data_IF_097748127993
#
_entry.id   IF_097748127993
#
_cell.length_a   1.000
_cell.length_b   1.000
_cell.length_c   1.000
_cell.angle_alpha   90.00
_cell.angle_beta   90.00
_cell.angle_gamma   90.00
#
_symmetry.space_group_name_H-M   'P 1'
#
loop_
_entity.id
_entity.type
_entity.pdbx_description
1 polymer ?
#
# COMPACT_ATOMS: atom_id res chain seq x y z
N UNK A 1 -10.44 24.24 4.38
CA UNK A 1 -10.44 22.93 4.76
C UNK A 1 -9.80 22.47 6.07
N UNK A 2 -10.56 21.73 6.33
CA UNK A 2 -10.01 21.60 8.31
C UNK A 2 -9.68 20.29 7.66
N UNK A 3 -8.27 20.40 8.83
CA UNK A 3 -6.69 19.49 8.40
C UNK A 3 -6.97 18.04 9.72
N UNK A 4 -7.31 16.90 9.72
CA UNK A 4 -7.57 16.34 10.81
C UNK A 4 -6.97 15.17 10.31
N UNK A 5 -6.18 14.67 11.50
CA UNK A 5 -5.43 13.77 11.95
C UNK A 5 -5.57 12.60 12.69
N UNK A 6 -5.43 11.05 12.10
CA UNK A 6 -5.69 10.19 13.05
C UNK A 6 -4.79 9.67 13.13
N UNK A 7 -4.68 9.11 14.66
CA UNK A 7 -3.82 7.69 14.72
C UNK A 7 -4.48 6.43 14.84
N UNK A 8 -3.68 5.87 13.86
CA UNK A 8 -4.45 4.71 13.40
C UNK A 8 -3.80 3.84 12.54
N UNK A 9 -3.36 2.31 13.26
CA UNK A 9 -2.84 1.68 12.07
C UNK A 9 -3.33 0.88 11.26
N UNK A 10 -3.14 1.51 9.85
CA UNK A 10 -3.53 1.55 8.61
C UNK A 10 -3.84 -0.25 7.70
N UNK A 11 -3.58 -0.82 8.58
CA UNK A 11 -3.19 -2.05 8.09
C UNK A 11 -4.63 -3.07 8.42
N UNK A 12 -5.38 -1.97 9.17
CA UNK A 12 -6.71 -2.54 9.75
C UNK A 12 -7.86 -1.67 8.67
N UNK A 13 -7.49 -0.36 7.87
CA UNK A 13 -8.08 -0.01 6.99
C UNK A 13 -7.93 1.45 7.00
N UNK A 14 -9.18 2.03 7.68
CA UNK A 14 -9.57 3.76 7.54
C UNK A 14 -10.02 3.69 9.19
N UNK A 15 -9.69 4.68 10.10
CA UNK A 15 -10.78 4.80 11.35
C UNK A 15 -11.81 5.18 10.67
N UNK A 16 -12.71 4.77 12.34
CA UNK A 16 -14.22 4.74 12.41
C UNK A 16 -14.41 6.06 11.39
N UNK A 17 -13.84 7.22 12.27
CA UNK A 17 -14.22 8.45 12.06
C UNK A 17 -14.52 8.82 10.74
N UNK A 18 -13.90 8.01 9.27
CA UNK A 18 -14.12 7.88 8.24
C UNK A 18 -15.03 7.04 7.25
N UNK A 19 -15.50 6.50 8.30
CA UNK A 19 -16.58 5.53 7.84
C UNK A 19 -17.62 5.94 6.96
N UNK A 20 -18.20 6.89 6.81
CA UNK A 20 -19.05 7.52 5.81
C UNK A 20 -18.12 8.26 5.11
N UNK A 21 -16.84 8.37 5.38
CA UNK A 21 -16.30 9.21 3.65
C UNK A 21 -15.34 8.75 2.72
N UNK A 22 -15.61 9.90 1.75
CA UNK A 22 -15.17 9.42 -0.02
C UNK A 22 -14.29 9.97 -0.65
N UNK A 23 -13.09 9.63 -0.76
CA UNK A 23 -12.00 9.96 -1.43
C UNK A 23 -12.23 10.01 -3.17
N UNK A 24 -11.37 11.01 -3.69
CA UNK A 24 -11.18 11.35 -4.76
C UNK A 24 -10.15 10.91 -5.28
N UNK A 25 -9.00 11.15 -4.32
CA UNK A 25 -7.94 10.39 -4.15
C UNK A 25 -7.30 9.99 -2.66
N UNK A 26 -6.64 8.78 -2.29
CA UNK A 26 -6.07 8.11 -1.73
C UNK A 26 -4.53 8.07 -1.99
N UNK A 27 -3.71 8.57 -1.17
CA UNK A 27 -2.22 8.59 -1.29
C UNK A 27 -1.63 7.82 -0.22
N UNK A 28 -0.84 6.55 -0.31
CA UNK A 28 0.24 5.96 0.72
C UNK A 28 1.42 6.38 0.14
N UNK A 29 2.38 6.61 0.86
CA UNK A 29 3.67 6.72 0.35
C UNK A 29 4.64 6.45 1.65
N UNK A 30 5.59 5.75 0.85
CA UNK A 30 6.80 5.07 1.90
C UNK A 30 6.08 4.69 3.15
N UNK A 31 4.90 3.97 3.34
CA UNK A 31 4.68 2.71 4.70
C UNK A 31 3.88 1.93 4.46
N UNK A 32 3.48 1.21 2.81
CA UNK A 32 2.87 0.45 2.66
C UNK A 32 3.75 -0.72 2.70
N UNK A 33 5.21 -0.85 2.70
CA UNK A 33 6.01 -1.84 2.99
C UNK A 33 6.25 -2.57 4.44
N UNK A 34 5.71 -2.07 4.90
CA UNK A 34 5.96 -2.26 6.48
C UNK A 34 4.27 -3.52 6.37
N UNK A 35 3.50 -3.96 5.98
CA UNK A 35 2.64 -4.86 5.89
C UNK A 35 2.58 -5.70 4.30
N UNK A 36 2.41 -6.98 4.52
CA UNK A 36 2.39 -8.14 3.98
C UNK A 36 1.47 -8.23 2.96
N UNK A 37 2.09 -8.83 1.75
CA UNK A 37 1.15 -8.75 0.90
C UNK A 37 -0.30 -9.23 0.74
N UNK A 38 -0.73 -10.01 1.83
CA UNK A 38 -2.19 -10.42 2.14
C UNK A 38 -2.64 -9.10 2.31
N UNK A 39 -2.20 -8.67 3.03
CA UNK A 39 -2.34 -7.38 4.03
C UNK A 39 -2.73 -5.94 3.33
N UNK A 40 -1.58 -5.54 2.20
CA UNK A 40 -1.99 -4.95 0.83
C UNK A 40 -2.87 -5.40 0.26
N UNK A 41 -3.32 -6.55 -0.32
CA UNK A 41 -4.53 -6.83 -1.08
C UNK A 41 -5.69 -6.28 -0.24
N UNK A 42 -5.95 -6.94 1.03
CA UNK A 42 -7.19 -6.46 1.80
C UNK A 42 -7.31 -5.22 2.05
N UNK A 43 -6.39 -4.19 2.43
CA UNK A 43 -6.60 -3.02 2.62
C UNK A 43 -6.78 -1.91 1.04
N UNK A 44 -6.46 -2.68 0.22
CA UNK A 44 -6.38 -1.91 -1.40
C UNK A 44 -8.08 -2.22 -1.78
N UNK A 45 -8.35 -3.37 -0.99
CA UNK A 45 -9.79 -3.86 -1.34
C UNK A 45 -10.94 -2.87 -0.67
N UNK A 46 -10.32 -2.60 0.59
CA UNK A 46 -10.97 -1.64 1.43
C UNK A 46 -10.58 -0.61 0.99
N UNK A 47 -10.15 -0.29 0.50
CA UNK A 47 -9.87 1.68 0.24
C UNK A 47 -10.57 1.80 -1.30
N UNK A 48 -10.76 0.14 -2.10
CA UNK A 48 -11.60 1.00 -3.57
C UNK A 48 -12.94 0.95 -2.89
N UNK A 49 -13.33 0.61 -2.04
CA UNK A 49 -15.00 0.67 -1.35
C UNK A 49 -15.10 2.22 -0.96
N UNK A 50 -14.05 3.04 -0.74
CA UNK A 50 -13.92 4.52 -0.11
C UNK A 50 -13.37 5.60 -1.16
N UNK A 51 -13.78 4.85 -2.23
CA UNK A 51 -13.82 5.98 -3.87
C UNK A 51 -14.56 6.68 -3.98
N UNK A 52 -14.86 7.90 -4.34
CA UNK A 52 -15.67 8.47 -5.65
C UNK A 52 -15.85 7.82 -6.68
N UNK A 53 -16.49 8.10 -7.61
CA UNK A 53 -16.10 8.13 -8.60
C UNK A 53 -15.12 8.33 -9.62
N UNK A 54 -14.78 7.42 -10.39
CA UNK A 54 -13.26 8.06 -11.00
C UNK A 54 -12.21 8.26 -9.64
N UNK A 55 -12.47 8.26 -8.97
CA UNK A 55 -11.50 8.25 -7.61
C UNK A 55 -9.97 7.21 -7.79
N UNK A 56 -9.21 7.52 -7.20
CA UNK A 56 -7.72 6.83 -7.53
C UNK A 56 -7.12 6.66 -6.18
N UNK A 57 -6.39 5.63 -6.06
CA UNK A 57 -5.55 5.24 -5.06
C UNK A 57 -3.86 5.12 -5.30
N UNK A 58 -2.83 5.82 -4.89
CA UNK A 58 -1.64 6.43 -5.69
C UNK A 58 -1.13 6.06 -4.40
N UNK A 59 -0.15 4.58 -4.64
CA UNK A 59 0.64 4.39 -4.02
C UNK A 59 2.04 4.42 -4.43
N UNK A 60 3.14 5.28 -3.34
CA UNK A 60 4.13 5.79 -3.47
C UNK A 60 4.99 5.15 -3.03
N UNK A 61 5.43 4.05 -3.16
CA UNK A 61 6.74 3.18 -2.30
C UNK A 61 7.53 2.66 -3.37
N UNK A 62 8.71 1.85 -2.92
CA UNK A 62 9.19 0.72 -3.79
C UNK A 62 8.77 -0.09 -4.35
N UNK A 63 8.72 -0.36 -5.53
CA UNK A 63 8.16 -1.60 -5.74
C UNK A 63 8.88 -2.18 -7.31
N UNK A 64 8.89 -3.50 -7.47
CA UNK A 64 9.56 -4.22 -8.25
C UNK A 64 8.38 -4.79 -9.43
N UNK A 65 8.86 -4.67 -10.76
CA UNK A 65 8.01 -5.32 -11.97
C UNK A 65 7.63 -6.68 -11.40
N UNK A 66 8.87 -7.31 -11.61
CA UNK A 66 8.60 -8.67 -11.46
C UNK A 66 9.09 -9.55 -10.22
N UNK A 67 9.16 -10.50 -9.95
CA UNK A 67 10.01 -11.38 -8.46
C UNK A 67 11.52 -11.54 -9.16
N UNK A 68 11.81 -11.41 -10.04
CA UNK A 68 13.27 -12.04 -11.04
C UNK A 68 14.38 -10.47 -10.11
N UNK A 69 13.67 -9.07 -10.47
CA UNK A 69 14.18 -8.33 -10.22
C UNK A 69 13.93 -8.04 -8.49
N UNK A 70 13.33 -8.34 -7.79
CA UNK A 70 13.12 -8.20 -6.35
C UNK A 70 14.46 -9.50 -5.39
N UNK A 71 14.18 -10.40 -6.45
CA UNK A 71 15.37 -11.54 -5.97
C UNK A 71 16.89 -10.88 -6.56
N UNK A 72 17.10 -10.45 -7.71
CA UNK A 72 18.24 -9.76 -8.10
C UNK A 72 18.74 -8.49 -6.94
N UNK A 73 17.79 -7.82 -6.89
CA UNK A 73 18.01 -6.45 -6.17
C UNK A 73 18.23 -6.89 -4.23
N UNK A 74 17.84 -8.34 -4.15
CA UNK A 74 18.58 -8.63 -2.68
C UNK A 74 19.70 -9.26 -2.89
N UNK A 75 20.01 -10.25 -3.91
CA UNK A 75 21.26 -10.35 -3.96
C UNK A 75 22.30 -9.24 -3.96
N UNK A 76 21.90 -8.66 -4.78
CA UNK A 76 22.85 -7.11 -4.71
C UNK A 76 22.81 -6.85 -3.61
N UNK A 77 21.79 -6.21 -2.72
CA UNK A 77 21.91 -5.48 -1.36
C UNK A 77 22.66 -6.54 -0.02
N UNK A 78 22.64 -7.69 -0.35
CA UNK A 78 23.50 -8.65 0.62
C UNK A 78 22.81 -8.80 2.19
N UNK A 79 23.68 -8.29 2.86
CA UNK A 79 23.65 -7.79 4.21
C UNK A 79 23.00 -6.42 4.55
N UNK A 80 22.60 -5.51 3.47
CA UNK A 80 22.28 -4.74 3.80
C UNK A 80 20.44 -4.54 3.33
N UNK A 81 20.00 -6.06 3.08
CA UNK A 81 18.68 -5.87 2.85
C UNK A 81 17.76 -6.00 4.13
N UNK A 82 16.73 -5.47 3.95
CA UNK A 82 15.81 -5.54 5.23
C UNK A 82 14.85 -6.63 4.77
N UNK A 83 15.02 -7.79 5.86
CA UNK A 83 13.60 -9.04 5.66
C UNK A 83 12.48 -8.72 6.10
N UNK A 84 12.07 -7.77 7.32
CA UNK A 84 11.10 -7.29 7.40
C UNK A 84 10.05 -6.09 6.30
N UNK A 85 10.83 -5.77 5.25
CA UNK A 85 10.30 -4.82 4.30
C UNK A 85 9.72 -6.32 3.63
N UNK A 86 8.18 -5.72 3.00
CA UNK A 86 7.73 -6.07 2.14
C UNK A 86 7.10 -5.42 0.84
N UNK A 87 7.92 -5.58 -0.33
CA UNK A 87 7.81 -4.97 -1.32
C UNK A 87 6.84 -5.44 -2.21
N UNK A 88 6.45 -4.01 -2.79
CA UNK A 88 4.86 -4.30 -4.50
C UNK A 88 5.70 -5.31 -5.61
N UNK A 89 5.19 -6.44 -5.82
CA UNK A 89 5.62 -6.98 -6.96
C UNK A 89 4.26 -6.96 -8.41
N UNK A 90 4.69 -5.75 -8.90
CA UNK A 90 3.44 -5.72 -9.77
C UNK A 90 2.80 -6.79 -10.54
N UNK A 91 4.02 -7.67 -10.88
CA UNK A 91 3.12 -8.71 -11.55
C UNK A 91 2.28 -9.43 -11.23
N UNK A 92 2.01 -9.61 -9.73
CA UNK A 92 1.12 -10.17 -8.82
C UNK A 92 0.27 -9.45 -8.28
N UNK A 93 0.22 -8.03 -7.87
CA UNK A 93 -0.76 -6.97 -8.04
C UNK A 93 -1.94 -6.46 -9.15
N UNK A 94 -1.03 -6.65 -10.49
CA UNK A 94 -2.09 -6.45 -11.83
C UNK A 94 -3.03 -7.49 -11.64
N UNK A 95 -3.51 -8.46 -10.96
CA UNK A 95 -4.19 -9.04 -11.09
C UNK A 95 -5.46 -8.48 -10.06
N UNK A 96 -5.58 -7.77 -9.55
CA UNK A 96 -6.00 -7.52 -8.20
C UNK A 96 -7.30 -6.05 -7.99
#
# INVERSE_FOLDING_TARGET
MVKSCYCFDFKYGLPKELENEKFDYIVSSYAIHHITDAEKIDLIKKLKNKQNMDGKIIIADVAFENRQLLKECKLDAGVLWDDNEHYIIFDDFNKI
#
